data_IF_084809176685
#
_entry.id   IF_084809176685
#
_cell.length_a   1.000
_cell.length_b   1.000
_cell.length_c   1.000
_cell.angle_alpha   90.00
_cell.angle_beta   90.00
_cell.angle_gamma   90.00
#
_symmetry.space_group_name_H-M   'P 1'
#
loop_
_entity.id
_entity.type
_entity.pdbx_description
1 polymer ?
#
# COMPACT_ATOMS: atom_id res chain seq x y z
N UNK A 1 -28.61 50.39 -21.08
CA UNK A 1 -28.29 49.19 -21.53
C UNK A 1 -26.68 48.76 -21.25
N UNK A 2 -25.46 49.60 -21.70
CA UNK A 2 -24.20 49.57 -21.39
C UNK A 2 -23.95 48.74 -19.86
N UNK A 3 -24.22 49.89 -18.93
CA UNK A 3 -23.95 49.95 -17.41
C UNK A 3 -24.79 48.17 -16.58
N UNK A 4 -26.03 47.92 -17.11
CA UNK A 4 -27.01 47.01 -17.36
C UNK A 4 -26.36 45.40 -17.16
N UNK A 5 -25.52 45.64 -18.71
CA UNK A 5 -24.58 44.27 -18.98
C UNK A 5 -23.59 44.21 -18.46
N UNK A 6 -23.10 45.67 -17.66
CA UNK A 6 -21.53 45.69 -16.56
C UNK A 6 -21.91 44.96 -15.47
N UNK A 7 -23.04 45.45 -14.91
CA UNK A 7 -23.52 45.13 -13.38
C UNK A 7 -23.65 43.45 -13.23
N UNK A 8 -24.34 42.87 -14.43
CA UNK A 8 -24.62 41.57 -14.62
C UNK A 8 -23.39 40.28 -14.47
N UNK A 9 -22.46 41.00 -15.46
CA UNK A 9 -20.89 40.12 -15.84
C UNK A 9 -20.34 40.34 -13.84
N UNK A 10 -20.37 41.77 -13.79
CA UNK A 10 -19.37 41.72 -12.52
C UNK A 10 -20.31 40.48 -11.42
N UNK A 11 -21.93 40.57 -11.12
CA UNK A 11 -22.51 39.83 -10.25
C UNK A 11 -22.25 38.31 -10.98
N UNK A 12 -21.85 37.87 -11.85
CA UNK A 12 -21.63 36.92 -12.49
C UNK A 12 -20.10 36.26 -11.99
N UNK A 13 -19.45 37.19 -11.65
CA UNK A 13 -17.95 36.93 -11.39
C UNK A 13 -17.79 36.83 -10.06
N UNK A 14 -18.47 37.82 -8.97
CA UNK A 14 -18.77 37.57 -7.89
C UNK A 14 -19.62 36.46 -7.15
N UNK A 15 -20.14 35.68 -8.27
CA UNK A 15 -21.02 34.22 -7.82
C UNK A 15 -20.17 33.10 -8.40
N UNK A 16 -18.63 33.65 -8.20
CA UNK A 16 -17.37 32.53 -8.40
C UNK A 16 -17.48 32.07 -7.29
N UNK A 17 -18.32 30.21 -7.31
CA UNK A 17 -18.18 29.46 -6.44
C UNK A 17 -17.92 30.08 -4.71
N UNK A 18 -19.10 29.86 -4.09
CA UNK A 18 -18.92 28.98 -2.93
C UNK A 18 -17.98 27.71 -3.02
N UNK A 19 -17.19 27.57 -2.49
CA UNK A 19 -16.42 26.12 -2.86
C UNK A 19 -17.57 25.18 -2.17
N UNK A 20 -18.43 24.56 -2.27
CA UNK A 20 -18.85 23.62 -1.52
C UNK A 20 -18.02 22.63 -1.59
N UNK A 21 -17.98 22.56 0.23
CA UNK A 21 -17.82 21.08 0.69
C UNK A 21 -17.99 19.90 -0.38
N UNK A 22 -17.28 19.27 -0.71
CA UNK A 22 -17.32 18.18 -1.50
C UNK A 22 -17.57 16.54 -0.70
N UNK A 23 -18.73 15.75 -1.14
CA UNK A 23 -18.84 14.48 -0.66
C UNK A 23 -17.49 13.51 -1.26
N UNK A 24 -16.69 12.93 -0.19
CA UNK A 24 -15.80 12.20 -1.06
C UNK A 24 -16.12 10.31 -0.13
N UNK A 25 -16.62 9.54 -1.10
CA UNK A 25 -16.72 8.63 -0.65
C UNK A 25 -15.62 7.49 -0.49
N UNK A 26 -14.76 6.81 0.31
CA UNK A 26 -13.92 5.91 0.51
C UNK A 26 -13.80 4.59 0.99
N UNK A 27 -13.55 4.05 -0.29
CA UNK A 27 -14.51 2.15 0.06
C UNK A 27 -13.35 1.50 0.26
N UNK A 28 -12.80 1.27 1.60
CA UNK A 28 -11.54 0.54 1.78
C UNK A 28 -12.06 -1.19 2.23
N UNK A 29 -10.86 -1.94 1.11
CA UNK A 29 -10.98 -3.38 0.97
C UNK A 29 -10.66 -4.15 2.71
N UNK A 30 -10.07 -3.37 3.66
CA UNK A 30 -9.89 -3.88 4.84
C UNK A 30 -10.38 -3.39 5.89
N UNK A 31 -10.10 -3.46 7.20
CA UNK A 31 -10.68 -3.19 8.43
C UNK A 31 -10.30 -1.64 8.78
N UNK A 32 -10.54 -0.70 9.58
CA UNK A 32 -10.40 0.23 9.74
C UNK A 32 -8.61 0.47 10.56
N UNK A 33 -8.46 -0.61 11.44
CA UNK A 33 -7.64 -0.61 12.03
C UNK A 33 -6.32 -1.15 11.82
N UNK A 34 -6.56 -1.81 9.99
CA UNK A 34 -4.88 -2.00 9.61
C UNK A 34 -3.99 -0.58 9.50
N UNK A 35 -2.93 -0.38 9.67
CA UNK A 35 -1.64 0.48 10.09
C UNK A 35 -1.56 0.66 8.75
N UNK A 36 -1.73 0.24 7.39
CA UNK A 36 -1.71 0.79 5.81
C UNK A 36 -3.08 1.54 5.58
N UNK A 37 -3.98 1.41 5.69
CA UNK A 37 -5.47 2.21 6.06
C UNK A 37 -5.42 3.53 6.63
N UNK A 38 -4.76 3.31 8.30
CA UNK A 38 -4.58 4.72 8.36
C UNK A 38 -3.69 5.13 7.99
N UNK A 39 -2.74 5.27 7.22
CA UNK A 39 -1.63 5.48 7.07
C UNK A 39 -1.53 6.41 5.69
N UNK A 40 -2.81 5.61 4.55
CA UNK A 40 -2.77 6.53 3.67
C UNK A 40 -3.81 7.47 3.76
N UNK A 41 -4.83 6.73 4.93
CA UNK A 41 -6.34 8.26 4.96
C UNK A 41 -6.08 9.60 5.68
N UNK A 42 -4.58 9.73 6.42
CA UNK A 42 -3.77 10.48 7.10
C UNK A 42 -2.98 11.58 5.84
N UNK A 43 -2.54 10.91 4.86
CA UNK A 43 -2.02 11.33 3.64
C UNK A 43 -3.12 11.90 3.08
N UNK A 44 -4.15 11.11 2.58
CA UNK A 44 -5.05 11.91 1.75
C UNK A 44 -6.08 13.21 2.36
N UNK A 45 -6.44 12.92 3.58
CA UNK A 45 -6.07 14.43 4.81
C UNK A 45 -5.64 15.66 4.65
N UNK A 46 -3.86 15.29 4.55
CA UNK A 46 -2.90 15.90 4.67
C UNK A 46 -3.07 17.21 3.42
N UNK A 47 -4.05 16.39 2.35
CA UNK A 47 -3.87 17.00 0.67
C UNK A 47 -5.01 17.82 0.37
N UNK A 48 -6.29 16.97 0.65
CA UNK A 48 -7.37 17.53 0.53
C UNK A 48 -8.26 18.31 1.58
N UNK A 49 -8.68 19.52 0.92
CA UNK A 49 -8.99 20.71 2.12
C UNK A 49 -10.36 20.05 3.18
N UNK A 50 -9.96 20.40 4.34
CA UNK A 50 -10.51 19.64 5.75
C UNK A 50 -12.48 20.25 5.62
N UNK A 51 -12.54 21.10 4.82
CA UNK A 51 -13.70 21.38 4.23
C UNK A 51 -14.83 20.20 3.88
N UNK A 52 -13.92 19.51 3.01
CA UNK A 52 -14.82 18.28 2.32
C UNK A 52 -15.51 17.17 3.71
N UNK A 53 -16.37 16.37 3.27
CA UNK A 53 -16.88 15.61 4.12
C UNK A 53 -16.25 13.89 3.25
N UNK A 54 -15.80 13.12 4.60
CA UNK A 54 -15.25 11.93 3.93
C UNK A 54 -16.06 10.93 4.45
N UNK A 55 -16.76 9.67 4.17
CA UNK A 55 -17.15 9.00 4.67
C UNK A 55 -16.71 7.95 4.37
N UNK A 56 -16.16 6.64 4.99
CA UNK A 56 -15.68 5.57 4.71
C UNK A 56 -16.53 4.32 5.13
N UNK A 57 -16.46 3.13 3.95
CA UNK A 57 -17.13 1.91 4.08
C UNK A 57 -16.19 1.17 4.07
N UNK A 58 -16.07 0.51 5.11
CA UNK A 58 -14.89 -0.53 5.68
C UNK A 58 -14.96 -1.93 4.89
N UNK A 59 -14.81 -2.86 3.84
CA UNK A 59 -15.39 -4.23 3.48
C UNK A 59 -14.75 -4.98 4.54
N UNK A 60 -13.86 -5.48 4.84
CA UNK A 60 -13.00 -5.97 6.05
C UNK A 60 -12.94 -7.31 5.12
N UNK A 61 -12.46 -7.49 3.49
CA UNK A 61 -12.15 -8.39 3.00
C UNK A 61 -11.04 -9.49 3.65
N UNK A 62 -10.28 -8.99 4.50
CA UNK A 62 -8.97 -9.74 5.29
C UNK A 62 -9.54 -10.68 6.55
N UNK A 63 -11.03 -10.68 6.79
CA UNK A 63 -11.02 -11.08 8.25
C UNK A 63 -12.43 -11.97 7.37
N UNK A 64 -13.27 -11.40 7.04
CA UNK A 64 -14.05 -12.24 5.48
C UNK A 64 -14.01 -13.31 5.14
N UNK A 65 -14.44 -14.42 5.46
CA UNK A 65 -14.46 -15.52 3.82
C UNK A 65 -14.85 -14.90 2.58
N UNK A 66 -14.02 -15.44 1.69
CA UNK A 66 -14.21 -14.97 0.69
C UNK A 66 -16.02 -14.91 -0.64
N UNK A 67 -16.83 -15.92 0.08
CA UNK A 67 -18.14 -15.78 0.04
C UNK A 67 -18.61 -14.63 0.18
N UNK A 68 -18.32 -13.80 1.29
CA UNK A 68 -18.85 -12.78 1.86
C UNK A 68 -18.34 -11.68 0.74
N UNK A 69 -17.68 -11.24 0.02
CA UNK A 69 -16.78 -10.41 -0.46
C UNK A 69 -17.91 -9.81 -1.26
N UNK A 70 -18.67 -10.49 -2.19
CA UNK A 70 -19.90 -9.62 -2.77
C UNK A 70 -20.87 -9.00 -2.51
N UNK A 71 -21.31 -10.13 -0.95
CA UNK A 71 -22.24 -9.12 -0.38
C UNK A 71 -21.76 -7.48 0.15
N UNK A 72 -20.39 -7.50 0.65
CA UNK A 72 -19.55 -6.09 1.35
C UNK A 72 -19.59 -5.33 0.27
N UNK A 73 -19.50 -5.76 -1.22
CA UNK A 73 -19.36 -4.82 -2.57
C UNK A 73 -20.53 -4.26 -2.88
N UNK A 74 -21.90 -5.55 -2.46
CA UNK A 74 -22.96 -4.80 -2.53
C UNK A 74 -23.67 -3.45 -1.67
N UNK A 75 -22.64 -4.09 -0.12
CA UNK A 75 -23.11 -2.37 0.63
C UNK A 75 -22.93 -1.35 0.27
N UNK A 76 -21.22 -1.46 -0.05
CA UNK A 76 -20.62 -0.31 -0.34
C UNK A 76 -21.17 0.46 -1.43
N UNK A 77 -22.12 -0.55 -2.56
CA UNK A 77 -22.93 0.33 -3.59
C UNK A 77 -24.36 0.88 -3.15
N UNK A 78 -24.45 0.33 -2.30
CA UNK A 78 -25.59 0.62 -1.77
C UNK A 78 -25.46 1.78 -0.84
N UNK A 79 -24.23 2.07 -0.31
CA UNK A 79 -24.09 3.43 0.43
C UNK A 79 -23.44 4.69 -0.59
N UNK A 80 -22.97 4.07 -1.91
CA UNK A 80 -22.81 4.82 -2.64
C UNK A 80 -24.09 5.76 -3.28
N UNK A 81 -25.53 5.01 -3.50
CA UNK A 81 -26.23 5.13 -4.12
C UNK A 81 -27.13 6.31 -3.02
N UNK A 82 -27.03 6.19 -1.93
CA UNK A 82 -27.63 6.24 -0.81
C UNK A 82 -26.69 7.98 -1.22
N UNK A 83 -25.25 8.02 -0.77
CA UNK A 83 -24.75 9.33 -0.55
C UNK A 83 -24.60 10.26 -1.43
N UNK A 84 -24.72 9.99 -2.74
CA UNK A 84 -24.38 10.62 -4.31
C UNK A 84 -23.21 11.09 -4.07
N UNK A 85 -22.04 10.72 -3.39
CA UNK A 85 -20.46 11.38 -3.14
C UNK A 85 -20.26 12.39 -4.81
N UNK A 86 -19.70 12.95 -4.64
CA UNK A 86 -19.01 13.93 -6.14
C UNK A 86 -17.62 13.12 -6.47
N UNK A 87 -16.99 11.77 -5.56
CA UNK A 87 -15.95 11.66 -6.04
C UNK A 87 -16.11 10.33 -4.97
N UNK A 88 -15.53 9.28 -5.48
CA UNK A 88 -15.39 7.72 -4.65
C UNK A 88 -13.78 7.43 -5.31
N UNK A 89 -13.26 6.73 -3.51
CA UNK A 89 -11.88 6.42 -3.40
C UNK A 89 -11.92 5.09 -3.37
N UNK A 90 -11.20 4.09 -4.01
CA UNK A 90 -11.71 2.51 -3.73
C UNK A 90 -10.32 2.38 -3.74
N UNK A 91 -9.85 1.75 -2.49
CA UNK A 91 -8.68 1.26 -1.65
C UNK A 91 -8.31 0.02 -1.44
N UNK A 92 -7.52 -0.30 -1.95
CA UNK A 92 -6.88 -1.69 -2.60
C UNK A 92 -7.19 -2.66 -3.24
N UNK A 93 -6.58 -4.22 -4.06
CA UNK A 93 -6.62 -4.82 -4.62
C UNK A 93 -8.39 -5.37 -4.65
N UNK A 94 -9.03 -5.42 -3.47
CA UNK A 94 -10.34 -6.01 -3.47
C UNK A 94 -11.21 -5.24 -4.02
N UNK A 95 -11.47 -3.63 -3.15
CA UNK A 95 -12.42 -2.86 -3.26
C UNK A 95 -12.62 -2.84 -4.38
N UNK A 96 -11.44 -2.24 -5.74
CA UNK A 96 -10.89 -2.33 -7.11
C UNK A 96 -11.91 -3.35 -7.81
N UNK A 97 -11.36 -4.52 -7.33
CA UNK A 97 -11.84 -5.93 -8.19
C UNK A 97 -13.14 -6.10 -8.13
N UNK A 98 -13.84 -5.88 -7.05
CA UNK A 98 -15.22 -5.78 -6.80
C UNK A 98 -16.03 -5.20 -7.23
N UNK A 99 -15.81 -3.58 -8.08
CA UNK A 99 -16.48 -2.40 -8.06
C UNK A 99 -15.88 -1.48 -9.51
N UNK A 100 -15.19 -1.76 -9.90
CA UNK A 100 -14.64 -1.03 -10.96
C UNK A 100 -15.39 -1.18 -11.74
N UNK A 101 -16.33 -2.21 -11.91
CA UNK A 101 -17.22 -2.25 -13.23
C UNK A 101 -18.27 -1.79 -13.50
N UNK A 102 -18.63 -1.63 -11.94
CA UNK A 102 -19.93 -0.71 -11.95
C UNK A 102 -19.65 0.45 -11.81
N UNK A 103 -18.49 1.41 -10.92
CA UNK A 103 -18.45 2.59 -10.95
C UNK A 103 -17.36 2.93 -12.63
N UNK A 104 -17.31 1.91 -13.42
CA UNK A 104 -16.98 2.44 -14.91
C UNK A 104 -18.11 2.69 -15.87
N UNK A 105 -19.41 2.15 -14.78
CA UNK A 105 -20.79 2.54 -15.94
C UNK A 105 -21.52 3.61 -15.54
N UNK A 106 -20.92 4.51 -14.47
CA UNK A 106 -21.30 6.45 -13.86
C UNK A 106 -20.10 7.15 -14.42
N UNK A 107 -20.76 8.60 -13.99
CA UNK A 107 -19.62 9.23 -14.52
C UNK A 107 -19.34 9.96 -13.02
N UNK A 108 -19.29 9.05 -12.24
CA UNK A 108 -18.29 9.77 -10.65
C UNK A 108 -17.52 9.63 -11.21
N UNK A 109 -16.37 10.78 -10.67
CA UNK A 109 -14.83 10.27 -11.07
C UNK A 109 -14.24 9.56 -9.36
N UNK A 110 -13.79 8.33 -10.00
CA UNK A 110 -12.93 7.43 -8.83
C UNK A 110 -11.15 7.80 -9.14
N UNK A 111 -11.27 7.54 -7.91
CA UNK A 111 -9.24 7.80 -7.91
C UNK A 111 -9.22 6.55 -6.98
N UNK A 112 -8.47 5.78 -7.09
CA UNK A 112 -7.84 4.33 -6.84
C UNK A 112 -6.89 4.61 -6.34
N UNK A 113 -6.47 3.51 -5.12
CA UNK A 113 -5.30 3.86 -4.32
C UNK A 113 -4.57 2.44 -3.62
N UNK A 114 -3.37 1.82 -3.34
CA UNK A 114 -2.93 0.59 -2.68
C UNK A 114 -3.21 -0.62 -4.22
N UNK A 115 -3.05 -0.30 -5.07
CA UNK A 115 -3.37 -0.79 -5.95
C UNK A 115 -2.15 -1.90 -6.41
N UNK A 116 -1.83 -3.24 -5.97
CA UNK A 116 -0.76 -4.02 -6.32
C UNK A 116 -1.07 -4.65 -7.72
N UNK A 117 -2.44 -4.89 -8.54
CA UNK A 117 -2.21 -5.88 -9.48
C UNK A 117 -1.71 -4.97 -10.69
N UNK A 118 -1.73 -5.16 -11.72
CA UNK A 118 -1.90 -4.72 -13.27
C UNK A 118 -3.04 -4.12 -13.43
N UNK A 119 -3.33 -2.86 -13.72
CA UNK A 119 -4.59 -2.22 -14.13
C UNK A 119 -5.52 -2.57 -14.66
N UNK A 120 -4.69 -3.13 -16.03
CA UNK A 120 -4.78 -3.97 -17.13
C UNK A 120 -5.99 -4.86 -16.97
N UNK A 121 -5.75 -5.69 -15.79
CA UNK A 121 -6.34 -6.70 -15.02
C UNK A 121 -7.81 -6.28 -14.82
N UNK A 122 -7.96 -5.67 -14.41
CA UNK A 122 -9.42 -4.81 -13.80
C UNK A 122 -10.19 -3.76 -15.38
N UNK A 123 -9.16 -3.36 -16.17
CA UNK A 123 -9.43 -2.83 -16.97
C UNK A 123 -9.57 -1.33 -17.21
N UNK A 124 -9.12 -0.79 -16.21
CA UNK A 124 -9.20 0.33 -15.65
C UNK A 124 -8.50 1.13 -16.61
N UNK A 125 -7.47 0.89 -17.38
CA UNK A 125 -6.90 1.76 -18.51
C UNK A 125 -7.99 1.82 -19.54
N UNK A 126 -8.84 1.60 -19.59
CA UNK A 126 -10.28 1.55 -20.22
C UNK A 126 -11.48 2.44 -19.72
N UNK A 127 -11.35 2.70 -18.69
CA UNK A 127 -12.11 3.71 -17.96
C UNK A 127 -12.10 4.94 -17.91
N UNK A 128 -12.79 5.79 -18.28
CA UNK A 128 -12.65 7.21 -18.29
C UNK A 128 -12.43 8.11 -17.16
N UNK A 129 -13.30 7.73 -16.21
CA UNK A 129 -13.74 8.55 -14.75
C UNK A 129 -12.60 7.99 -13.90
N UNK A 130 -11.88 6.96 -14.29
CA UNK A 130 -10.66 5.91 -13.45
C UNK A 130 -8.98 7.50 -13.29
N UNK A 131 -8.86 6.99 -12.55
CA UNK A 131 -7.36 7.56 -11.99
C UNK A 131 -6.78 7.29 -10.65
N UNK A 132 -5.65 6.66 -10.32
CA UNK A 132 -5.14 6.59 -9.09
C UNK A 132 -3.50 6.70 -8.91
N UNK A 133 -3.99 5.94 -7.78
CA UNK A 133 -2.28 5.46 -7.26
C UNK A 133 -1.66 4.14 -7.00
N UNK A 134 -0.63 3.82 -8.03
CA UNK A 134 -0.57 1.73 -7.79
C UNK A 134 0.63 1.78 -6.69
N UNK A 135 0.37 0.67 -6.25
CA UNK A 135 1.64 0.35 -5.26
C UNK A 135 2.70 -0.46 -5.09
N UNK A 136 4.12 -0.14 -5.22
CA UNK A 136 4.89 -0.44 -6.20
C UNK A 136 5.67 -0.77 -5.01
N UNK A 137 6.11 -1.82 -4.35
CA UNK A 137 7.24 -2.02 -3.57
C UNK A 137 8.30 -2.24 -4.10
N UNK A 138 9.22 -1.15 -3.55
CA UNK A 138 10.88 -1.45 -3.78
C UNK A 138 11.75 -2.29 -3.71
N UNK A 139 11.64 -3.26 -4.10
CA UNK A 139 12.12 -4.46 -3.46
C UNK A 139 13.23 -4.23 -3.62
N UNK A 140 13.84 -4.28 -5.30
CA UNK A 140 15.43 -4.47 -6.07
C UNK A 140 16.38 -3.59 -5.09
N UNK A 141 15.68 -2.17 -4.82
CA UNK A 141 16.43 -0.83 -3.93
C UNK A 141 16.66 -1.47 -3.08
N UNK A 142 15.55 -1.82 -1.87
CA UNK A 142 15.56 -2.62 -0.92
C UNK A 142 16.64 -3.76 -0.32
N UNK A 143 16.58 -4.37 -1.28
CA UNK A 143 17.19 -6.00 -1.35
C UNK A 143 19.33 -5.15 -1.45
N UNK A 144 19.30 -4.20 -2.73
CA UNK A 144 20.22 -3.61 -2.50
C UNK A 144 20.92 -2.84 -1.56
N UNK A 145 20.27 -2.29 -0.86
CA UNK A 145 20.18 -1.34 0.57
C UNK A 145 20.39 -2.38 1.40
N UNK A 146 20.25 -3.86 2.03
CA UNK A 146 20.82 -4.69 2.76
C UNK A 146 21.48 -5.54 2.54
N UNK A 147 22.03 -5.27 1.30
CA UNK A 147 23.18 -5.68 1.05
C UNK A 147 24.88 -5.10 1.49
N UNK A 148 24.38 -3.71 1.20
CA UNK A 148 25.49 -3.05 2.06
C UNK A 148 25.18 -2.40 3.35
N UNK A 149 24.24 -3.20 4.35
CA UNK A 149 24.14 -3.07 5.79
C UNK A 149 25.24 -4.12 6.33
N UNK A 150 24.34 -5.67 5.38
CA UNK A 150 25.02 -6.69 6.19
C UNK A 150 26.44 -6.83 5.87
N UNK A 151 26.44 -7.75 7.11
CA UNK A 151 28.68 -8.07 6.87
C UNK A 151 28.97 -7.92 5.50
N UNK A 152 30.71 -8.12 5.29
CA UNK A 152 30.99 -8.20 3.96
C UNK A 152 30.89 -9.63 3.77
N UNK A 153 30.54 -10.05 2.38
CA UNK A 153 30.75 -11.32 1.89
C UNK A 153 30.91 -11.32 0.39
N UNK A 154 31.72 -12.51 -0.27
CA UNK A 154 32.24 -12.49 -1.37
C UNK A 154 30.60 -12.72 -2.09
N UNK A 155 29.80 -13.55 -1.74
CA UNK A 155 28.34 -13.74 -1.82
C UNK A 155 27.41 -13.92 -0.96
N UNK A 156 26.15 -13.27 -1.00
CA UNK A 156 25.15 -12.99 0.17
C UNK A 156 23.88 -13.20 -0.76
N UNK A 157 23.30 -14.58 0.40
CA UNK A 157 22.17 -15.23 0.27
C UNK A 157 20.91 -14.39 0.78
N UNK A 158 19.70 -13.78 0.47
CA UNK A 158 18.53 -13.54 0.79
C UNK A 158 17.50 -13.93 0.59
N UNK A 159 16.72 -14.73 1.79
CA UNK A 159 14.94 -14.78 1.30
C UNK A 159 13.99 -13.73 1.61
N UNK A 160 13.62 -13.79 0.55
CA UNK A 160 11.75 -12.94 0.97
C UNK A 160 10.73 -13.70 1.02
N UNK A 161 10.18 -13.83 1.74
CA UNK A 161 9.11 -14.31 2.41
C UNK A 161 7.74 -13.36 2.21
N UNK A 162 6.61 -14.01 1.63
CA UNK A 162 5.06 -13.45 1.65
C UNK A 162 4.52 -14.30 2.06
N UNK A 163 2.77 -14.16 2.74
CA UNK A 163 1.72 -14.40 2.21
C UNK A 163 1.52 -15.18 0.96
N UNK A 164 0.76 -15.93 1.20
CA UNK A 164 0.07 -16.57 -0.78
C UNK A 164 -1.15 -16.09 -0.80
N UNK A 165 -1.30 -14.93 -1.00
CA UNK A 165 -2.46 -13.56 -1.61
C UNK A 165 -2.65 -13.16 -2.96
N UNK A 166 -3.14 -12.85 -3.61
CA UNK A 166 -3.51 -12.63 -4.90
C UNK A 166 -2.36 -11.15 -4.93
N UNK A 167 -2.51 -10.14 -3.73
CA UNK A 167 -1.66 -8.98 -3.63
C UNK A 167 -0.41 -9.22 -3.31
N UNK A 168 0.33 -10.27 -2.91
CA UNK A 168 1.82 -10.56 -2.56
C UNK A 168 2.04 -11.44 -3.57
N UNK A 169 1.28 -12.19 -4.43
CA UNK A 169 1.38 -12.70 -5.64
C UNK A 169 2.03 -11.58 -6.99
N UNK A 170 1.10 -10.25 -7.40
CA UNK A 170 0.91 -9.05 -7.81
C UNK A 170 2.36 -8.68 -7.18
N UNK A 171 2.66 -8.13 -6.23
CA UNK A 171 3.73 -7.94 -5.53
C UNK A 171 5.32 -7.85 -6.11
N UNK A 172 5.37 -9.66 -6.74
CA UNK A 172 6.32 -10.29 -6.69
C UNK A 172 6.67 -10.70 -8.22
N UNK A 173 5.49 -10.61 -8.91
CA UNK A 173 5.31 -11.39 -10.34
C UNK A 173 6.52 -10.60 -11.02
N UNK A 174 6.45 -8.79 -10.87
CA UNK A 174 7.42 -8.05 -11.78
C UNK A 174 8.47 -8.37 -11.74
N UNK A 175 8.97 -9.19 -10.74
CA UNK A 175 10.75 -9.56 -10.24
C UNK A 175 11.01 -10.99 -10.26
N UNK A 176 9.77 -11.84 -9.92
CA UNK A 176 10.20 -13.05 -10.33
C UNK A 176 9.00 -14.40 -10.54
N UNK A 177 7.95 -13.99 -11.56
CA UNK A 177 7.27 -14.61 -12.09
C UNK A 177 6.66 -16.01 -11.44
N UNK A 178 7.95 -16.92 -11.42
CA UNK A 178 7.90 -18.25 -11.45
C UNK A 178 8.01 -18.15 -10.05
N UNK A 179 8.55 -17.67 -9.27
CA UNK A 179 9.41 -17.75 -8.14
C UNK A 179 10.85 -18.28 -8.07
N UNK A 180 11.35 -17.91 -9.13
CA UNK A 180 12.36 -18.80 -9.51
C UNK A 180 13.47 -17.35 -8.76
N UNK A 181 14.84 -18.40 -8.30
CA UNK A 181 16.21 -17.26 -7.98
C UNK A 181 16.67 -16.67 -8.26
N UNK A 182 16.47 -15.10 -8.61
CA UNK A 182 17.50 -14.19 -9.34
C UNK A 182 18.13 -13.66 -8.90
N UNK A 183 19.45 -13.44 -9.49
CA UNK A 183 20.98 -12.40 -8.65
C UNK A 183 20.70 -10.94 -8.88
N UNK A 184 21.19 -10.16 -8.27
CA UNK A 184 21.25 -9.05 -8.08
C UNK A 184 22.92 -8.34 -7.85
N UNK A 185 23.61 -8.43 -8.79
CA UNK A 185 25.08 -8.33 -8.06
C UNK A 185 25.64 -9.51 -7.32
N UNK A 186 25.87 -9.24 -6.45
CA UNK A 186 26.48 -10.29 -5.51
C UNK A 186 25.10 -10.71 -4.54
N UNK A 187 24.17 -10.36 -4.70
CA UNK A 187 22.96 -11.47 -3.64
C UNK A 187 22.36 -12.05 -4.84
N UNK A 188 22.03 -13.67 -4.22
CA UNK A 188 21.43 -14.21 -5.00
C UNK A 188 19.79 -14.35 -3.78
N UNK A 189 18.85 -14.21 -4.40
CA UNK A 189 17.63 -14.10 -3.74
C UNK A 189 16.83 -15.23 -3.95
N UNK A 190 16.10 -15.77 -3.18
CA UNK A 190 14.80 -16.88 -3.23
C UNK A 190 13.78 -16.27 -2.97
N UNK A 191 12.74 -16.43 -3.15
CA UNK A 191 11.60 -16.12 -3.30
C UNK A 191 10.73 -17.15 -2.35
N UNK A 192 9.77 -16.85 -1.60
CA UNK A 192 9.26 -17.88 -1.52
C UNK A 192 7.24 -17.45 -0.66
N UNK A 193 6.40 -18.12 -1.15
CA UNK A 193 4.72 -17.60 -1.01
C UNK A 193 4.24 -19.01 0.20
N UNK A 194 3.04 -18.67 1.31
CA UNK A 194 3.23 -19.43 2.15
C UNK A 194 2.21 -19.12 2.71
N UNK A 195 1.30 -19.82 3.10
CA UNK A 195 -0.39 -20.28 3.10
C UNK A 195 -0.09 -20.40 4.74
N UNK A 196 0.19 -21.50 5.52
CA UNK A 196 0.47 -21.63 7.03
C UNK A 196 1.15 -20.70 7.65
N UNK A 197 0.71 -20.51 8.85
CA UNK A 197 1.90 -19.83 9.84
C UNK A 197 3.08 -20.38 10.16
N UNK A 198 2.69 -22.14 10.47
CA UNK A 198 3.94 -22.90 10.64
C UNK A 198 4.80 -23.49 9.59
N UNK A 199 4.33 -23.55 8.54
CA UNK A 199 5.46 -22.91 6.95
C UNK A 199 6.41 -21.99 7.37
N UNK A 200 5.77 -20.97 7.01
CA UNK A 200 6.41 -19.47 7.96
C UNK A 200 7.28 -19.62 9.43
N UNK A 201 6.87 -19.92 10.22
CA UNK A 201 7.55 -20.26 11.72
C UNK A 201 8.81 -21.07 11.18
N UNK A 202 8.48 -22.46 10.62
CA UNK A 202 9.92 -22.98 9.71
C UNK A 202 10.64 -22.35 9.37
N UNK A 203 10.21 -21.72 8.43
CA UNK A 203 10.97 -21.25 7.36
C UNK A 203 12.35 -20.04 8.29
N UNK A 204 11.40 -19.40 8.66
CA UNK A 204 12.07 -18.00 9.66
C UNK A 204 13.03 -18.92 10.20
N UNK A 205 12.96 -19.91 11.34
CA UNK A 205 13.59 -20.59 12.27
C UNK A 205 14.45 -21.15 11.64
N UNK A 206 14.73 -21.40 10.47
CA UNK A 206 15.58 -22.69 9.96
C UNK A 206 16.91 -21.46 8.27
N UNK A 207 16.30 -20.14 8.75
CA UNK A 207 16.54 -19.85 8.11
C UNK A 207 18.44 -19.65 7.60
N UNK A 208 18.59 -19.41 8.78
CA UNK A 208 20.73 -19.48 8.91
C UNK A 208 20.89 -21.02 8.45
N UNK A 209 19.97 -21.44 9.32
CA UNK A 209 20.61 -22.83 8.55
C UNK A 209 20.59 -23.38 7.00
N UNK A 210 19.64 -23.25 6.83
CA UNK A 210 19.43 -23.23 4.98
C UNK A 210 20.48 -21.90 4.45
N UNK A 211 21.33 -21.56 5.17
CA UNK A 211 22.54 -20.24 4.49
C UNK A 211 21.78 -19.51 4.09
N UNK A 212 20.83 -18.53 4.46
CA UNK A 212 20.38 -17.40 4.44
C UNK A 212 21.38 -16.15 5.18
N UNK A 213 21.63 -15.40 4.58
CA UNK A 213 22.39 -14.12 4.94
C UNK A 213 21.09 -13.48 5.75
N UNK A 214 20.27 -13.07 5.26
CA UNK A 214 19.44 -12.18 5.86
C UNK A 214 18.05 -12.68 5.33
N UNK A 215 17.14 -12.11 5.99
CA UNK A 215 15.54 -12.59 5.53
C UNK A 215 15.15 -10.71 5.23
N UNK A 216 13.92 -11.26 4.09
CA UNK A 216 13.00 -10.02 3.93
C UNK A 216 11.59 -10.61 4.11
N UNK A 217 10.82 -9.60 4.74
CA UNK A 217 9.12 -10.16 5.15
C UNK A 217 8.48 -8.83 4.55
N UNK A 218 7.99 -9.76 3.23
CA UNK A 218 6.77 -9.06 2.34
C UNK A 218 5.23 -8.71 3.34
N UNK A 219 4.32 -8.97 2.68
CA UNK A 219 2.75 -9.07 3.21
C UNK A 219 2.51 -10.50 4.29
N UNK A 220 2.05 -10.40 5.05
CA UNK A 220 2.03 -11.70 6.21
C UNK A 220 0.78 -11.38 6.48
N UNK A 221 -0.53 -10.83 6.10
CA UNK A 221 -2.00 -10.46 6.37
C UNK A 221 -2.71 -11.53 6.39
N UNK A 222 -2.42 -12.77 5.29
CA UNK A 222 -3.30 -13.72 4.93
C UNK A 222 -3.23 -14.96 5.36
N UNK A 223 -2.11 -14.91 6.41
CA UNK A 223 -1.35 -16.56 7.01
C UNK A 223 -2.70 -17.00 8.20
N UNK A 224 -2.86 -18.10 7.72
CA UNK A 224 -3.60 -18.80 8.85
C UNK A 224 -3.02 -19.28 9.56
N UNK A 225 -3.64 -20.49 10.51
CA UNK A 225 -3.12 -21.81 11.29
C UNK A 225 -3.68 -22.82 10.79
N UNK A 226 -3.82 -24.16 11.46
CA UNK A 226 -3.91 -25.75 11.34
C UNK A 226 -5.49 -25.60 10.97
N UNK A 227 -6.35 -24.55 11.84
CA UNK A 227 -7.71 -24.43 11.71
C UNK A 227 -8.15 -23.67 10.83
N UNK A 228 -7.54 -23.19 9.69
CA UNK A 228 -7.87 -22.11 8.60
C UNK A 228 -8.15 -20.50 9.43
N UNK A 229 -8.00 -20.86 10.47
CA UNK A 229 -8.63 -19.17 11.34
C UNK A 229 -7.28 -18.35 10.74
N UNK A 230 -7.92 -16.93 10.29
CA UNK A 230 -6.83 -16.16 10.50
C UNK A 230 -5.64 -15.81 11.45
N UNK A 231 -4.48 -15.81 11.34
CA UNK A 231 -3.29 -15.26 12.24
C UNK A 231 -3.40 -13.71 12.30
N UNK A 232 -3.42 -13.08 13.65
CA UNK A 232 -3.39 -11.93 13.91
C UNK A 232 -1.99 -11.28 12.78
N UNK A 233 -1.67 -10.38 12.06
CA UNK A 233 -0.70 -9.28 11.71
C UNK A 233 0.48 -9.30 12.92
N UNK A 234 0.09 -8.40 13.75
CA UNK A 234 1.09 -7.93 15.06
C UNK A 234 0.97 -9.34 15.06
N UNK A 235 0.73 -10.61 15.35
CA UNK A 235 1.37 -11.83 16.25
C UNK A 235 2.44 -12.40 14.97
N UNK A 236 2.44 -12.52 13.73
CA UNK A 236 2.99 -13.25 13.40
C UNK A 236 4.56 -12.21 12.83
N UNK A 237 4.66 -10.78 13.05
CA UNK A 237 5.49 -10.28 12.60
C UNK A 237 6.59 -10.19 13.81
N UNK A 238 5.89 -9.71 15.14
CA UNK A 238 6.19 -9.82 16.31
C UNK A 238 6.76 -11.66 16.88
N UNK A 239 6.59 -12.76 16.49
CA UNK A 239 7.08 -13.63 16.29
C UNK A 239 8.06 -14.09 15.38
N UNK A 240 8.47 -13.45 14.38
CA UNK A 240 9.26 -13.22 13.42
C UNK A 240 10.79 -12.57 14.10
N UNK A 241 10.22 -11.33 14.50
CA UNK A 241 10.98 -10.59 14.95
C UNK A 241 12.33 -11.39 16.36
N UNK A 242 11.24 -11.78 17.36
CA UNK A 242 11.80 -12.68 18.09
C UNK A 242 12.66 -13.88 17.74
N UNK A 243 12.01 -14.89 16.66
CA UNK A 243 12.65 -16.14 16.32
C UNK A 243 13.63 -16.20 14.90
N UNK A 244 13.80 -14.66 14.20
CA UNK A 244 14.55 -15.25 13.02
C UNK A 244 16.23 -14.62 13.87
N UNK A 245 16.48 -16.11 13.03
CA UNK A 245 18.10 -15.93 13.59
C UNK A 245 19.06 -15.48 12.62
N UNK A 246 18.67 -14.77 11.75
CA UNK A 246 18.93 -13.76 11.02
C UNK A 246 18.49 -12.37 11.04
N UNK A 247 19.30 -11.05 10.47
CA UNK A 247 18.61 -9.99 10.08
C UNK A 247 17.63 -9.73 9.62
N UNK A 248 16.49 -9.30 9.54
CA UNK A 248 14.91 -9.40 8.71
C UNK A 248 14.77 -7.72 8.84
N UNK A 249 14.55 -7.08 7.17
CA UNK A 249 13.89 -6.26 6.86
C UNK A 249 12.43 -6.30 6.35
N UNK A 250 11.62 -5.30 5.84
CA UNK A 250 10.37 -5.32 5.17
C UNK A 250 10.53 -3.75 4.05
N UNK A 251 9.34 -4.39 3.36
CA UNK A 251 9.42 -3.20 2.32
C UNK A 251 8.28 -2.12 2.59
N UNK A 252 7.53 -2.46 3.34
CA UNK A 252 6.50 -1.82 3.98
C UNK A 252 6.59 -0.86 5.36
N UNK A 253 6.17 0.54 5.37
CA UNK A 253 6.71 1.31 6.46
C UNK A 253 5.73 0.52 7.99
N UNK A 254 4.38 -0.05 7.88
CA UNK A 254 3.77 -0.49 9.08
C UNK A 254 4.57 -2.37 9.56
N UNK A 255 5.52 -2.24 8.68
CA UNK A 255 6.23 -3.60 9.08
C UNK A 255 7.59 -3.16 9.87
N UNK A 256 8.17 -2.12 10.30
CA UNK A 256 9.21 -1.70 10.69
C UNK A 256 9.04 -1.17 12.43
N UNK A 257 9.70 -1.23 12.92
CA UNK A 257 10.05 -1.56 14.53
C UNK A 257 10.54 -1.81 15.31
N UNK A 258 11.02 -1.40 16.61
CA UNK A 258 11.20 -2.15 17.71
C UNK A 258 11.07 -3.53 17.71
N UNK A 259 9.35 -4.11 17.73
CA UNK A 259 8.66 -4.94 17.70
C UNK A 259 8.29 -5.78 16.40
N UNK A 260 9.33 -5.62 15.74
CA UNK A 260 8.93 -6.10 13.96
C UNK A 260 10.14 -5.93 13.28
N UNK A 261 10.66 -5.68 12.10
CA UNK A 261 11.68 -5.62 11.56
C UNK A 261 12.58 -4.52 11.44
N UNK A 262 13.50 -4.73 11.33
CA UNK A 262 14.88 -3.63 11.53
C UNK A 262 14.78 -2.35 10.83
N UNK A 263 14.51 -2.63 9.14
CA UNK A 263 14.30 -1.51 8.50
C UNK A 263 14.52 -1.89 6.89
N UNK A 264 14.69 -0.76 6.35
CA UNK A 264 14.49 -1.19 4.48
C UNK A 264 14.27 0.36 3.78
N UNK A 265 14.48 -0.18 2.65
CA UNK A 265 13.87 1.10 2.25
C UNK A 265 12.53 0.82 1.47
N UNK A 266 11.61 1.54 2.53
CA UNK A 266 10.30 1.07 2.55
C UNK A 266 9.26 1.75 1.64
N UNK A 267 7.87 1.71 1.22
CA UNK A 267 7.39 1.84 0.92
C UNK A 267 5.98 2.88 2.03
N UNK A 268 5.87 4.17 1.69
CA UNK A 268 5.24 4.91 2.91
C UNK A 268 3.97 5.32 2.74
N UNK A 269 3.17 4.71 3.46
CA UNK A 269 1.80 4.96 3.29
C UNK A 269 0.94 6.46 3.53
N UNK A 270 1.69 7.00 4.05
CA UNK A 270 1.35 8.61 4.55
C UNK A 270 1.54 9.06 2.77
N UNK A 271 2.83 8.86 2.53
CA UNK A 271 3.02 9.53 1.40
C UNK A 271 2.25 8.59 0.00
N UNK A 272 1.69 7.27 0.17
CA UNK A 272 0.97 7.26 -0.76
C UNK A 272 -0.42 8.12 -0.92
N UNK A 273 -0.74 7.85 0.34
CA UNK A 273 -2.32 8.69 0.67
C UNK A 273 -1.89 10.33 -0.04
N UNK A 274 -0.71 10.78 0.35
CA UNK A 274 -0.69 12.41 -0.13
C UNK A 274 -0.55 12.03 -1.72
N UNK A 275 -0.03 11.23 -2.40
CA UNK A 275 -0.20 11.10 -4.08
C UNK A 275 -1.85 11.19 -4.14
N UNK A 276 -2.85 10.31 -3.62
CA UNK A 276 -3.99 10.49 -3.69
C UNK A 276 -4.71 11.18 -3.53
N UNK A 277 -4.57 12.28 -2.16
CA UNK A 277 -5.09 13.57 -2.27
C UNK A 277 -4.72 14.54 -3.28
N UNK A 278 -3.75 14.79 -4.02
CA UNK A 278 -3.04 14.89 -4.97
C UNK A 278 -4.60 15.06 -6.09
N UNK A 279 -4.96 14.13 -6.63
CA UNK A 279 -5.38 13.46 -7.86
C UNK A 279 -6.90 13.65 -7.22
N UNK A 280 -7.06 13.90 -5.75
CA UNK A 280 -8.42 13.89 -5.58
C UNK A 280 -8.90 15.58 -5.46
N UNK A 281 -7.64 16.28 -5.15
CA UNK A 281 -7.65 18.07 -5.16
C UNK A 281 -7.89 18.25 -6.21
N UNK A 282 -6.99 18.08 -7.26
CA UNK A 282 -6.94 18.07 -8.81
C UNK A 282 -8.42 17.70 -9.37
N UNK A 283 -9.09 16.58 -9.00
CA UNK A 283 -10.46 16.40 -9.60
C UNK A 283 -11.31 17.54 -9.30
N UNK A 284 -11.53 17.62 -8.09
CA UNK A 284 -12.48 18.33 -7.06
C UNK A 284 -11.90 19.88 -7.99
N UNK A 285 -10.92 20.61 -8.54
CA UNK A 285 -10.56 22.05 -9.21
C UNK A 285 -10.88 21.51 -10.66
N UNK A 286 -11.80 20.36 -11.46
CA UNK A 286 -12.24 20.49 -12.51
C UNK A 286 -11.55 19.85 -13.43
N UNK A 287 -10.21 18.91 -13.02
CA UNK A 287 -9.74 17.93 -13.66
C UNK A 287 -10.48 16.62 -14.03
N UNK A 288 -10.47 16.15 -15.66
CA UNK A 288 -11.22 14.98 -15.65
C UNK A 288 -10.05 14.25 -15.50
N UNK A 289 -10.73 12.86 -14.88
CA UNK A 289 -9.48 11.67 -14.44
C UNK A 289 -8.61 11.20 -15.32
N UNK A 290 -9.20 11.02 -16.85
CA UNK A 290 -8.76 10.84 -17.77
C UNK A 290 -7.83 11.56 -18.41
N UNK A 291 -7.46 12.58 -17.71
CA UNK A 291 -6.20 13.22 -18.18
C UNK A 291 -5.06 13.40 -17.06
N UNK A 292 -5.60 12.62 -15.97
CA UNK A 292 -4.55 12.56 -14.88
C UNK A 292 -4.10 10.87 -14.91
N UNK A 293 -2.43 11.04 -15.22
CA UNK A 293 -1.94 9.26 -15.41
C UNK A 293 -1.54 9.08 -13.71
N UNK A 294 -1.65 7.59 -13.94
CA UNK A 294 -1.51 7.00 -12.49
C UNK A 294 -0.47 7.33 -12.02
N UNK A 295 -0.60 7.12 -10.80
CA UNK A 295 0.58 7.83 -9.83
C UNK A 295 1.20 6.18 -9.41
N UNK A 296 2.66 6.70 -8.58
CA UNK A 296 2.98 5.42 -7.77
C UNK A 296 4.44 5.99 -6.81
N UNK A 297 4.48 6.11 -5.94
CA UNK A 297 5.42 6.40 -4.77
C UNK A 297 6.96 6.00 -5.62
N UNK A 298 7.90 6.72 -6.38
CA UNK A 298 9.18 6.36 -6.23
C UNK A 298 10.18 7.05 -5.82
N UNK A 299 10.12 7.39 -4.60
CA UNK A 299 11.17 8.07 -3.76
C UNK A 299 11.10 6.96 -2.84
N UNK A 300 10.30 6.16 -2.19
CA UNK A 300 10.48 5.46 -0.81
C UNK A 300 10.46 6.53 0.33
N UNK A 301 11.04 5.50 1.54
CA UNK A 301 11.10 5.80 2.59
C UNK A 301 12.43 5.58 3.49
N UNK A 302 13.68 5.75 3.47
CA UNK A 302 14.46 5.30 4.60
C UNK A 302 14.43 4.82 5.92
N UNK A 303 13.32 3.70 6.59
CA UNK A 303 13.54 3.79 7.60
C UNK A 303 13.89 2.68 8.71
N UNK A 304 14.15 3.07 9.57
CA UNK A 304 14.71 1.89 10.60
C UNK A 304 14.60 2.14 12.04
N UNK A 305 14.99 0.79 12.73
CA UNK A 305 14.61 0.55 14.51
C UNK A 305 15.97 0.62 14.91
N UNK A 306 15.63 1.51 15.49
CA UNK A 306 17.36 1.48 16.58
C UNK A 306 17.37 0.48 17.41
N UNK A 307 16.47 -0.12 17.69
CA UNK A 307 16.62 -1.20 18.72
C UNK A 307 17.18 -2.67 17.82
N UNK A 308 16.40 -2.52 16.73
CA UNK A 308 17.02 -3.71 15.39
C UNK A 308 18.59 -3.42 15.07
N UNK A 309 18.95 -2.54 14.75
CA UNK A 309 20.28 -2.27 14.70
C UNK A 309 20.92 -2.02 15.53
N UNK A 310 21.22 -2.33 16.60
CA UNK A 310 21.97 -2.40 17.99
C UNK A 310 21.82 -4.12 18.40
N UNK A 311 20.25 -4.63 17.62
CA UNK A 311 20.58 -6.34 18.45
C UNK A 311 21.21 -6.65 17.35
N UNK A 312 21.25 -6.32 16.06
CA UNK A 312 22.42 -6.72 14.74
C UNK A 312 23.36 -6.43 15.04
N UNK A 313 24.10 -5.58 15.14
CA UNK A 313 24.87 -5.04 15.48
C UNK A 313 25.22 -4.31 13.91
N UNK A 314 24.11 -4.12 13.41
CA UNK A 314 24.61 -3.58 12.20
C UNK A 314 24.96 -1.82 11.75
N UNK A 315 25.90 -1.04 11.04
CA UNK A 315 25.59 0.09 10.65
C UNK A 315 25.09 0.35 9.51
N UNK A 316 24.42 1.33 9.50
CA UNK A 316 23.99 2.01 8.14
C UNK A 316 25.05 3.01 7.37
N UNK A 317 25.69 2.89 6.36
CA UNK A 317 26.46 3.75 5.76
C UNK A 317 26.13 5.18 5.79
N UNK A 318 26.90 6.24 5.76
CA UNK A 318 26.87 7.52 6.23
C UNK A 318 25.45 8.24 5.20
N UNK A 319 25.37 7.68 3.84
CA UNK A 319 24.74 8.24 2.75
C UNK A 319 22.90 7.84 3.33
N UNK A 320 23.32 6.44 3.69
CA UNK A 320 21.80 6.28 4.34
C UNK A 320 21.35 6.69 5.25
N UNK A 321 22.03 6.69 6.69
CA UNK A 321 21.77 7.52 8.02
C UNK A 321 21.34 8.26 7.92
N UNK A 322 22.08 9.83 7.47
CA UNK A 322 21.59 10.77 7.16
C UNK A 322 20.47 11.19 6.65
N UNK A 323 19.70 10.09 6.07
CA UNK A 323 18.52 10.38 5.16
C UNK A 323 17.78 9.41 5.67
N UNK A 324 17.72 8.81 7.08
CA UNK A 324 16.92 7.80 7.54
C UNK A 324 16.03 8.28 8.70
N UNK A 325 14.92 8.11 8.97
CA UNK A 325 13.90 8.01 9.92
C UNK A 325 14.14 6.69 10.45
N UNK A 326 13.77 7.51 11.99
CA UNK A 326 14.03 6.67 12.71
C UNK A 326 12.68 6.01 13.69
N UNK A 327 11.91 4.51 13.80
CA UNK A 327 11.64 4.07 15.02
C UNK A 327 12.56 3.76 16.24
N UNK A 328 11.73 3.93 17.30
CA UNK A 328 12.46 3.48 18.21
C UNK A 328 11.97 2.06 18.50
#
# INVERSE_FOLDING_TARGET
MRATVLLLLVIYVLAGGQATAASILIIESYHKEYAWDKSYNRGIKSIVDENNTFTHFYMDTKTLPIEQFPKQANLAWQTYLKLKPDLVVLCDDNAISLLSHRFGLTDVPVVFLGLNSNPRDYGLTKLSNFTGVLERPILKRSIILAEQILPDKSEKKILVIFDNSKTSKASIEPISPDLAAISIGKVTVDFKLLKQVVEWQELVSNAKKNGYDALFVGLYHTLVDAEQQHVLPNEVILWTQQNAPIPHFGFWDFSIGAQRNIGGYVLDGYLHGQLAGKLISQILQGKSPNQLTYEFDRQGRYLFSLEGLKRWQLELPQRVSTQSHWTK
#
